data_IF_208635879362
#
_entry.id   IF_208635879362
#
_cell.length_a   1.000
_cell.length_b   1.000
_cell.length_c   1.000
_cell.angle_alpha   90.00
_cell.angle_beta   90.00
_cell.angle_gamma   90.00
#
_symmetry.space_group_name_H-M   'P 1'
#
loop_
_entity.id
_entity.type
_entity.pdbx_description
1 polymer ?
#
# COMPACT_ATOMS: atom_id res chain seq x y z
N UNK A 1 12.60 -3.07 11.30
CA UNK A 1 11.06 -2.75 10.83
C UNK A 1 10.72 -3.23 12.29
N UNK A 2 9.79 -2.00 13.14
CA UNK A 2 9.86 -2.14 14.78
C UNK A 2 8.39 -2.87 14.18
N UNK A 3 7.79 -3.11 15.69
CA UNK A 3 6.61 -3.90 15.54
C UNK A 3 5.69 -2.76 15.81
N UNK A 4 5.26 -1.28 16.30
CA UNK A 4 4.48 -0.49 15.59
C UNK A 4 4.59 -0.09 14.43
N UNK A 5 5.43 -0.30 13.43
CA UNK A 5 5.43 -0.29 12.32
C UNK A 5 4.90 -1.00 11.65
N UNK A 6 5.06 -2.49 11.95
CA UNK A 6 4.02 -3.87 11.08
C UNK A 6 3.05 -3.78 11.60
N UNK A 7 2.49 -2.90 12.89
CA UNK A 7 0.70 -2.83 12.77
C UNK A 7 0.17 -1.81 12.47
N UNK A 8 1.21 -0.67 11.90
CA UNK A 8 0.81 0.59 10.46
C UNK A 8 0.47 0.11 9.61
N UNK A 9 1.22 -0.63 9.22
CA UNK A 9 1.46 -1.52 7.45
C UNK A 9 -0.62 -2.49 8.02
N UNK A 10 -0.43 -3.23 8.80
CA UNK A 10 -1.38 -4.09 8.90
C UNK A 10 -2.55 -3.67 8.84
N UNK A 11 -2.74 -2.37 9.75
CA UNK A 11 -4.00 -1.61 9.69
C UNK A 11 -3.91 -1.03 7.94
N UNK A 12 -3.12 -0.36 7.34
CA UNK A 12 -2.84 0.08 6.29
C UNK A 12 -3.73 -0.42 4.55
N UNK A 13 -3.11 -2.09 4.85
CA UNK A 13 -3.36 -3.02 4.33
C UNK A 13 -4.78 -3.16 4.14
N UNK A 14 -5.07 -3.21 5.64
CA UNK A 14 -6.45 -4.15 5.84
C UNK A 14 -7.61 -2.65 5.38
N UNK A 15 -6.92 -1.49 5.04
CA UNK A 15 -8.01 -0.26 5.12
C UNK A 15 -8.18 -0.22 3.22
N UNK A 16 -6.38 -0.43 2.83
CA UNK A 16 -6.26 -0.60 1.45
C UNK A 16 -6.92 -1.76 0.59
N UNK A 17 -7.20 -3.13 1.09
CA UNK A 17 -7.89 -4.23 0.77
C UNK A 17 -9.35 -3.45 0.86
N UNK A 18 -9.71 -3.29 1.97
CA UNK A 18 -11.39 -2.71 2.16
C UNK A 18 -12.34 -1.90 0.67
N UNK A 19 -11.01 -1.05 0.53
CA UNK A 19 -11.22 0.09 -0.19
C UNK A 19 -11.34 -0.72 -1.60
N UNK A 20 -9.85 -1.24 -2.00
CA UNK A 20 -9.81 -1.41 -3.94
C UNK A 20 -10.04 -2.76 -4.13
N UNK A 21 -9.53 -3.68 -2.79
CA UNK A 21 -9.74 -5.18 -3.42
C UNK A 21 -8.21 -5.46 -2.99
N UNK A 22 -7.42 -6.08 -3.90
CA UNK A 22 -6.56 -6.78 -3.81
C UNK A 22 -5.05 -6.40 -4.27
N UNK A 23 -4.16 -6.69 -2.91
CA UNK A 23 -3.21 -5.82 -2.62
C UNK A 23 -1.67 -7.14 -2.49
N UNK A 24 -0.54 -7.12 -3.20
CA UNK A 24 0.41 -7.83 -2.40
C UNK A 24 1.07 -6.98 -2.42
N UNK A 25 2.66 -7.07 -1.26
CA UNK A 25 3.47 -6.29 -1.10
C UNK A 25 4.99 -7.34 -0.88
N UNK A 26 5.54 -6.82 -1.48
CA UNK A 26 6.84 -7.70 -1.79
C UNK A 26 8.29 -7.05 -1.41
N UNK A 27 9.14 -7.97 -0.07
CA UNK A 27 9.86 -6.84 -0.34
C UNK A 27 11.14 -7.33 -0.87
N UNK A 28 11.99 -6.43 -1.48
CA UNK A 28 13.18 -6.64 -2.25
C UNK A 28 14.28 -7.47 -1.14
N UNK A 29 14.90 -8.27 -2.00
CA UNK A 29 15.94 -9.16 -1.24
C UNK A 29 16.87 -8.45 -0.74
N UNK A 30 17.90 -7.28 -1.40
CA UNK A 30 18.93 -7.09 -0.89
C UNK A 30 18.37 -5.08 -0.52
N UNK A 31 17.62 -5.08 -0.09
CA UNK A 31 17.32 -3.59 0.10
C UNK A 31 16.42 -3.15 0.72
N UNK A 32 15.95 -2.23 1.15
CA UNK A 32 14.95 -1.59 2.12
C UNK A 32 13.80 -0.89 1.45
N UNK A 33 13.37 -1.90 0.02
CA UNK A 33 12.51 -1.33 -0.31
C UNK A 33 11.35 -2.40 -0.71
N UNK A 34 10.16 -2.13 -1.05
CA UNK A 34 8.96 -3.17 -1.59
C UNK A 34 8.36 -2.77 -2.62
N UNK A 35 8.10 -4.06 -3.25
CA UNK A 35 6.98 -3.70 -4.55
C UNK A 35 5.88 -4.09 -3.99
N UNK A 36 4.83 -3.20 -4.50
CA UNK A 36 3.31 -3.35 -4.60
C UNK A 36 2.50 -3.84 -5.64
N UNK A 37 1.99 -4.93 -5.68
CA UNK A 37 1.50 -5.20 -6.89
C UNK A 37 -0.20 -5.15 -6.51
N UNK A 38 -1.16 -4.51 -7.32
CA UNK A 38 -2.21 -4.14 -6.95
C UNK A 38 -3.25 -4.97 -7.55
N UNK A 39 -2.69 -6.16 -8.26
CA UNK A 39 -3.69 -7.01 -8.84
C UNK A 39 -3.22 -8.15 -8.87
N UNK A 40 -4.16 -9.57 -9.13
CA UNK A 40 -3.51 -10.81 -9.19
C UNK A 40 -2.53 -11.02 -10.52
N UNK A 41 -2.97 -10.50 -11.29
CA UNK A 41 -2.26 -10.76 -12.69
C UNK A 41 -1.12 -9.91 -12.98
N UNK A 42 -1.22 -8.89 -12.27
CA UNK A 42 0.64 -8.06 -11.76
C UNK A 42 0.99 -8.86 -11.16
N UNK A 43 0.82 -9.20 -10.04
CA UNK A 43 1.18 -10.28 -9.17
C UNK A 43 2.37 -11.32 -9.73
N UNK A 44 1.10 -12.55 -10.44
CA UNK A 44 1.67 -13.28 -10.98
C UNK A 44 3.15 -12.66 -12.51
N UNK A 45 2.66 -11.88 -13.29
CA UNK A 45 3.95 -11.66 -13.84
C UNK A 45 4.94 -10.93 -13.67
N UNK A 46 5.05 -10.44 -12.20
CA UNK A 46 6.47 -9.66 -12.15
C UNK A 46 5.93 -8.19 -11.63
N UNK A 47 4.82 -7.81 -12.37
CA UNK A 47 4.66 -6.46 -12.79
C UNK A 47 4.18 -5.68 -11.87
N UNK A 48 5.36 -4.91 -10.98
CA UNK A 48 4.86 -3.97 -9.66
C UNK A 48 3.75 -2.93 -9.94
N UNK A 49 3.31 -2.46 -9.06
CA UNK A 49 2.59 -1.08 -9.71
C UNK A 49 2.97 0.01 -9.21
N UNK A 50 3.77 -0.26 -8.04
CA UNK A 50 4.49 0.76 -7.54
C UNK A 50 5.65 0.76 -6.67
N UNK A 51 6.93 1.16 -6.95
CA UNK A 51 8.13 0.73 -5.58
C UNK A 51 8.29 1.91 -4.86
N UNK A 52 8.08 0.97 -3.43
CA UNK A 52 8.66 2.44 -2.48
C UNK A 52 10.07 1.70 -1.69
N UNK A 53 10.48 2.74 -1.79
CA UNK A 53 12.11 2.70 -1.72
C UNK A 53 12.15 2.44 0.09
N UNK A 54 11.32 2.93 1.21
CA UNK A 54 11.42 2.23 2.23
C UNK A 54 9.66 2.24 3.00
N UNK A 55 10.16 1.82 4.26
CA UNK A 55 8.86 1.57 4.96
C UNK A 55 8.01 2.85 5.36
N UNK A 56 8.77 3.74 5.25
CA UNK A 56 7.68 5.55 5.51
C UNK A 56 6.99 5.39 4.40
N UNK A 57 7.69 5.33 3.52
CA UNK A 57 7.69 5.68 1.73
C UNK A 57 6.48 4.86 1.81
N UNK A 58 6.31 3.02 2.20
CA UNK A 58 4.82 2.84 1.93
C UNK A 58 3.81 2.73 2.67
N UNK A 59 4.28 3.04 3.54
CA UNK A 59 2.91 3.58 4.58
C UNK A 59 1.91 4.52 4.51
N UNK A 60 2.91 5.51 3.52
CA UNK A 60 2.51 6.99 2.90
C UNK A 60 1.64 6.51 1.52
N UNK A 61 2.42 5.92 1.01
CA UNK A 61 1.42 5.63 -0.45
C UNK A 61 0.14 4.80 -0.02
N UNK A 62 0.01 3.72 0.83
CA UNK A 62 -0.98 3.08 1.26
C UNK A 62 -1.72 4.12 1.91
N UNK A 63 -1.28 4.90 2.83
CA UNK A 63 -2.32 5.64 3.77
C UNK A 63 -3.04 7.03 2.83
N UNK A 64 -2.07 7.52 1.95
CA UNK A 64 -2.66 8.69 0.96
C UNK A 64 -3.52 8.28 0.17
N UNK A 65 -3.33 6.51 -0.14
CA UNK A 65 -4.75 5.92 -1.33
C UNK A 65 -6.09 6.08 -0.75
N UNK A 66 -6.27 5.55 0.65
CA UNK A 66 -7.12 5.68 1.71
C UNK A 66 -7.66 6.62 1.59
N UNK A 67 -6.71 7.72 1.86
CA UNK A 67 -7.24 9.04 2.67
C UNK A 67 -7.78 9.76 1.22
N UNK A 68 -7.56 9.42 0.25
CA UNK A 68 -7.87 10.28 -1.52
C UNK A 68 -9.33 9.62 -1.46
N UNK A 69 -9.88 7.93 -1.22
CA UNK A 69 -10.75 7.62 -1.75
C UNK A 69 -11.99 8.26 0.00
N UNK A 70 -11.36 8.14 1.09
CA UNK A 70 -12.38 8.79 2.11
C UNK A 70 -11.99 9.89 2.93
N UNK A 71 -11.86 10.39 2.33
CA UNK A 71 -11.32 12.15 2.24
C UNK A 71 -11.58 13.05 1.50
N UNK A 72 -10.70 12.84 0.47
CA UNK A 72 -10.39 14.01 -0.57
C UNK A 72 -11.63 13.89 -1.39
N UNK A 73 -11.82 12.34 -2.10
CA UNK A 73 -12.34 12.11 -2.68
C UNK A 73 -14.17 12.50 -2.12
N UNK A 74 -14.31 12.46 -0.89
CA UNK A 74 -15.23 12.95 -0.18
C UNK A 74 -15.76 14.30 -0.97
N UNK A 75 -17.12 14.25 -0.72
CA UNK A 75 -17.13 15.44 -1.16
C UNK A 75 -17.47 16.50 -0.40
N UNK A 76 -17.33 16.86 -1.15
CA UNK A 76 -16.71 18.29 -1.10
C UNK A 76 -18.19 18.84 -1.04
N UNK A 77 -18.78 18.49 -0.16
CA UNK A 77 -19.81 18.77 -0.08
C UNK A 77 -19.88 19.84 0.08
N UNK A 78 -19.89 20.51 0.40
CA UNK A 78 -20.02 21.42 1.19
C UNK A 78 -20.76 21.76 1.09
#
# INVERSE_FOLDING_TARGET
MTKKQMEIIKDNLRAYEKNFGYIKIVKEDYGKGFYIFTSEERAEHGSWTQYCYNIDYLNGWLYGAVQAVNGIMKPIEK
#
